data_IF_165116946888
#
_entry.id   IF_165116946888
#
_cell.length_a   1.000
_cell.length_b   1.000
_cell.length_c   1.000
_cell.angle_alpha   90.00
_cell.angle_beta   90.00
_cell.angle_gamma   90.00
#
_symmetry.space_group_name_H-M   'P 1'
#
loop_
_entity.id
_entity.type
_entity.pdbx_description
1 polymer ?
#
# COMPACT_ATOMS: atom_id res chain seq x y z
N UNK A 1 -13.76 4.30 -9.54
CA UNK A 1 -14.72 3.51 -8.94
C UNK A 1 -16.00 3.57 -9.67
N UNK A 2 -16.36 2.24 -9.30
CA UNK A 2 -17.31 1.56 -10.37
C UNK A 2 -18.25 1.11 -9.49
N UNK A 3 -19.66 1.23 -9.42
CA UNK A 3 -20.61 1.01 -8.75
C UNK A 3 -21.91 0.10 -9.73
N UNK A 4 -22.26 -1.00 -9.27
CA UNK A 4 -23.06 -1.99 -9.51
C UNK A 4 -24.28 -1.77 -8.80
N UNK A 5 -25.60 -2.16 -9.18
CA UNK A 5 -26.54 -2.56 -8.04
C UNK A 5 -27.29 -3.68 -8.32
N UNK A 6 -28.09 -4.66 -7.02
CA UNK A 6 -28.18 -5.83 -7.45
C UNK A 6 -27.83 -6.79 -9.09
N UNK A 7 -26.50 -6.73 -8.47
CA UNK A 7 -25.78 -7.19 -10.00
C UNK A 7 -25.73 -7.12 -11.29
N UNK A 8 -25.77 -5.83 -11.42
CA UNK A 8 -26.13 -5.08 -12.60
C UNK A 8 -25.17 -4.31 -12.65
N UNK A 9 -24.88 -3.70 -14.16
CA UNK A 9 -23.26 -3.01 -14.77
C UNK A 9 -23.03 -2.22 -13.97
N UNK A 10 -21.88 -2.72 -13.72
CA UNK A 10 -20.89 -0.96 -12.85
C UNK A 10 -20.65 -0.33 -13.56
N UNK A 11 -21.16 0.81 -13.02
CA UNK A 11 -20.91 2.82 -14.39
C UNK A 11 -19.77 3.01 -13.62
N UNK A 12 -18.94 4.12 -13.56
CA UNK A 12 -18.41 4.55 -13.36
C UNK A 12 -19.66 5.90 -12.70
N UNK A 13 -19.54 6.65 -11.64
CA UNK A 13 -19.78 7.38 -11.09
C UNK A 13 -19.19 8.63 -10.44
N UNK A 14 -18.19 9.22 -11.16
CA UNK A 14 -17.23 10.15 -11.08
C UNK A 14 -17.73 11.63 -10.82
N UNK A 15 -19.01 11.74 -11.43
CA UNK A 15 -19.44 13.14 -12.08
C UNK A 15 -20.70 13.44 -10.85
N UNK A 16 -21.34 12.97 -10.33
CA UNK A 16 -22.25 13.16 -9.00
C UNK A 16 -22.48 12.74 -7.74
N UNK A 17 -20.80 12.36 -7.40
CA UNK A 17 -20.62 12.29 -5.90
C UNK A 17 -19.25 12.86 -5.81
N UNK A 18 -19.16 13.29 -4.63
CA UNK A 18 -18.30 14.36 -3.80
C UNK A 18 -17.97 13.22 -2.62
N UNK A 19 -16.23 12.97 -2.81
CA UNK A 19 -15.73 11.91 -1.99
C UNK A 19 -14.91 13.03 -0.86
N UNK A 20 -15.57 12.59 0.47
CA UNK A 20 -14.45 13.57 1.61
C UNK A 20 -14.17 11.96 1.71
N UNK A 21 -12.80 11.75 2.14
CA UNK A 21 -12.61 11.12 2.98
C UNK A 21 -11.19 11.00 4.14
N UNK A 22 -11.54 10.57 5.22
CA UNK A 22 -10.43 10.98 6.42
C UNK A 22 -10.20 9.74 6.83
N UNK A 23 -8.97 9.10 6.70
CA UNK A 23 -8.17 7.98 7.29
C UNK A 23 -7.11 8.00 8.42
N UNK A 24 -7.11 7.54 9.16
CA UNK A 24 -6.23 7.01 10.49
C UNK A 24 -5.83 5.55 10.08
N UNK A 25 -4.20 5.43 9.92
CA UNK A 25 -3.86 4.36 9.74
C UNK A 25 -2.74 4.38 11.13
N UNK A 26 -2.36 3.16 12.21
CA UNK A 26 -1.82 2.23 12.41
C UNK A 26 -0.86 1.18 11.65
N UNK A 27 0.35 1.27 11.93
CA UNK A 27 1.09 0.63 11.26
C UNK A 27 1.79 0.01 12.50
N UNK A 28 2.22 -0.95 12.81
CA UNK A 28 3.30 -1.78 13.65
C UNK A 28 4.25 -2.67 13.02
N UNK A 29 4.83 -2.60 12.94
CA UNK A 29 5.34 -3.75 12.36
C UNK A 29 7.47 -4.17 13.31
N UNK A 30 7.62 -5.28 13.35
CA UNK A 30 8.78 -6.27 14.03
C UNK A 30 9.41 -6.63 12.41
N UNK A 31 10.84 -6.81 12.17
CA UNK A 31 11.82 -7.25 11.41
C UNK A 31 12.62 -7.63 12.49
N UNK A 32 13.14 -9.11 11.69
CA UNK A 32 13.81 -9.55 12.40
C UNK A 32 14.98 -9.83 11.20
N UNK A 33 16.37 -9.88 10.77
CA UNK A 33 17.10 -9.57 9.88
C UNK A 33 18.23 -10.82 10.47
N UNK A 34 18.85 -11.18 9.35
CA UNK A 34 20.52 -11.85 9.60
C UNK A 34 21.35 -11.68 8.21
N UNK A 35 22.28 -11.06 8.87
CA UNK A 35 23.60 -11.40 7.57
C UNK A 35 23.95 -13.01 7.38
N UNK A 36 23.37 -13.46 6.44
CA UNK A 36 24.16 -14.48 5.83
C UNK A 36 25.77 -14.83 5.72
N UNK A 37 25.93 -13.61 4.85
CA UNK A 37 27.33 -13.48 3.80
C UNK A 37 27.62 -11.68 4.31
N UNK A 38 28.30 -11.47 3.83
CA UNK A 38 28.73 -10.01 4.03
C UNK A 38 28.22 -9.17 3.49
N UNK A 39 27.23 -9.50 2.32
CA UNK A 39 26.85 -8.73 1.35
C UNK A 39 24.97 -9.32 1.08
N UNK A 40 24.62 -10.08 2.07
CA UNK A 40 23.63 -11.07 1.73
C UNK A 40 22.86 -11.18 3.10
N UNK A 41 22.04 -10.06 3.16
CA UNK A 41 21.17 -10.28 4.26
C UNK A 41 19.96 -10.81 4.24
N UNK A 42 18.92 -11.83 4.98
CA UNK A 42 17.36 -11.91 5.03
C UNK A 42 16.90 -11.03 5.86
N UNK A 43 15.01 -11.25 5.73
CA UNK A 43 14.43 -11.06 7.07
C UNK A 43 13.49 -11.25 6.77
N UNK A 44 12.43 -11.54 8.07
CA UNK A 44 11.25 -11.50 7.93
C UNK A 44 10.21 -10.29 8.64
N UNK A 45 9.53 -10.24 8.27
CA UNK A 45 8.24 -8.83 8.78
C UNK A 45 7.25 -9.51 9.29
N UNK A 46 6.65 -9.41 10.51
CA UNK A 46 5.18 -9.54 11.20
C UNK A 46 4.55 -7.95 11.19
N UNK A 47 3.70 -7.76 11.17
CA UNK A 47 3.31 -6.98 11.84
C UNK A 47 1.59 -6.68 12.15
N UNK A 48 1.41 -5.83 12.72
CA UNK A 48 -0.43 -5.44 12.61
C UNK A 48 -0.54 -4.22 12.36
N UNK A 49 -1.64 -4.13 11.27
CA UNK A 49 -2.33 -2.59 10.77
C UNK A 49 -3.54 -2.87 11.02
N UNK A 50 -4.07 -1.29 11.67
CA UNK A 50 -5.09 -1.04 12.24
C UNK A 50 -5.52 0.26 11.02
N UNK A 51 -6.35 0.37 10.67
CA UNK A 51 -7.13 1.34 10.11
C UNK A 51 -8.52 1.51 10.29
N UNK A 52 -8.90 3.12 10.51
CA UNK A 52 -9.80 3.37 10.80
C UNK A 52 -10.25 4.50 9.35
N UNK A 53 -11.00 4.46 8.90
CA UNK A 53 -11.52 5.13 7.73
C UNK A 53 -12.93 5.49 7.91
N UNK A 54 -13.50 7.19 7.61
CA UNK A 54 -14.15 8.15 8.04
C UNK A 54 -14.84 8.73 6.35
N UNK A 55 -15.54 7.81 5.60
CA UNK A 55 -15.81 8.56 4.28
C UNK A 55 -17.52 9.39 4.24
N UNK A 56 -17.30 10.66 4.14
CA UNK A 56 -18.78 11.06 3.47
C UNK A 56 -18.90 11.04 2.06
N UNK A 57 -20.00 10.73 1.32
CA UNK A 57 -20.66 10.64 0.27
C UNK A 57 -21.51 11.40 0.26
N UNK A 58 -21.44 12.75 -0.55
CA UNK A 58 -22.53 13.34 -0.98
C UNK A 58 -22.59 13.14 -2.28
N UNK A 59 -23.78 12.84 -2.27
CA UNK A 59 -24.55 12.17 -3.44
C UNK A 59 -25.95 13.68 -3.91
N UNK A 60 -25.56 14.09 -5.10
CA UNK A 60 -26.31 15.25 -5.81
C UNK A 60 -27.11 14.63 -6.74
N UNK A 61 -28.27 14.51 -6.75
CA UNK A 61 -29.39 14.04 -7.37
C UNK A 61 -30.17 14.89 -7.89
N UNK A 62 -30.84 14.88 -9.51
CA UNK A 62 -31.84 16.44 -9.87
C UNK A 62 -32.96 16.67 -8.34
N UNK A 63 -33.36 15.28 -7.71
CA UNK A 63 -34.69 15.64 -6.84
C UNK A 63 -33.98 15.54 -5.46
N UNK A 64 -33.04 14.99 -5.33
CA UNK A 64 -33.14 15.27 -3.53
C UNK A 64 -31.30 14.84 -3.30
N UNK A 65 -30.65 15.67 -2.43
CA UNK A 65 -29.50 15.15 -1.99
C UNK A 65 -29.28 14.62 -0.60
N UNK A 66 -28.74 13.66 -0.51
CA UNK A 66 -28.10 12.90 0.56
C UNK A 66 -27.20 12.71 0.95
N UNK A 67 -26.43 12.74 2.19
CA UNK A 67 -25.45 12.51 2.55
C UNK A 67 -24.95 11.03 3.40
N UNK A 68 -24.53 10.20 2.94
CA UNK A 68 -23.77 8.84 3.73
C UNK A 68 -22.97 8.80 4.34
N UNK A 69 -22.88 8.80 5.18
CA UNK A 69 -21.23 8.71 6.41
C UNK A 69 -21.07 7.42 6.17
N UNK A 70 -19.83 7.09 5.95
CA UNK A 70 -19.12 5.49 6.23
C UNK A 70 -18.16 5.21 6.87
N UNK A 71 -18.53 4.79 7.93
CA UNK A 71 -17.35 4.34 9.06
C UNK A 71 -16.96 3.22 8.72
N UNK A 72 -15.47 2.87 8.56
CA UNK A 72 -14.66 1.68 7.85
C UNK A 72 -13.45 1.76 8.77
N UNK A 73 -13.29 0.26 9.61
CA UNK A 73 -12.51 -0.42 10.03
C UNK A 73 -11.84 -1.44 10.23
N UNK A 74 -10.67 -1.71 9.23
CA UNK A 74 -9.67 -2.51 9.38
C UNK A 74 -8.56 -3.05 9.78
N UNK A 75 -8.30 -3.83 10.34
CA UNK A 75 -6.87 -4.57 11.45
C UNK A 75 -6.51 -5.83 10.67
N UNK A 76 -5.64 -5.94 10.74
CA UNK A 76 -5.02 -7.30 10.00
C UNK A 76 -3.93 -7.46 10.50
N UNK A 77 -3.68 -8.57 9.83
CA UNK A 77 -1.96 -9.00 10.95
C UNK A 77 -1.08 -8.98 8.71
N UNK A 78 0.48 -8.48 9.08
CA UNK A 78 0.94 -8.10 7.96
C UNK A 78 2.08 -9.69 8.20
N UNK A 79 2.43 -10.46 7.34
CA UNK A 79 3.51 -10.92 6.98
C UNK A 79 4.08 -11.06 6.31
N UNK A 80 5.82 -11.43 6.36
CA UNK A 80 6.67 -11.05 4.78
C UNK A 80 8.17 -11.23 5.10
N UNK A 81 8.65 -11.41 4.49
CA UNK A 81 10.08 -11.68 4.09
C UNK A 81 10.81 -10.90 3.02
N UNK A 82 12.23 -11.13 3.27
CA UNK A 82 13.28 -10.08 1.79
C UNK A 82 14.58 -10.43 2.29
N UNK A 83 15.20 -9.37 1.21
CA UNK A 83 16.43 -9.92 1.16
C UNK A 83 17.28 -8.85 0.94
N UNK A 84 18.60 -8.07 0.94
CA UNK A 84 19.07 -7.23 0.66
C UNK A 84 20.12 -7.80 0.45
N UNK A 85 21.02 -7.26 -1.09
CA UNK A 85 21.94 -7.41 -1.29
C UNK A 85 22.88 -6.42 -1.26
N UNK A 86 24.05 -6.46 -0.41
CA UNK A 86 24.68 -4.87 -0.34
C UNK A 86 26.20 -5.01 -1.36
N UNK A 87 26.81 -4.46 -1.90
CA UNK A 87 28.25 -4.70 -2.44
C UNK A 87 29.03 -3.42 -2.39
N UNK A 88 29.98 -3.28 -2.36
CA UNK A 88 30.79 -1.87 -2.29
C UNK A 88 32.41 -1.74 -2.83
N UNK A 89 32.43 -0.76 -3.53
CA UNK A 89 34.19 -0.97 -4.42
C UNK A 89 34.33 0.72 -3.69
N UNK A 90 35.22 0.67 -3.71
CA UNK A 90 35.99 1.81 -3.02
C UNK A 90 34.84 3.26 -2.30
N UNK A 91 34.67 4.37 -3.02
CA UNK A 91 33.60 4.61 -2.46
C UNK A 91 32.17 4.77 -2.50
N UNK A 92 32.09 4.08 -3.43
CA UNK A 92 30.47 3.49 -4.16
C UNK A 92 30.42 2.45 -3.47
N UNK A 93 28.90 2.30 -3.86
CA UNK A 93 28.00 1.68 -2.94
C UNK A 93 26.79 1.07 -3.78
N UNK A 94 26.30 0.20 -3.64
CA UNK A 94 24.78 -0.66 -4.23
C UNK A 94 23.98 -1.12 -3.37
N UNK A 95 22.71 -1.34 -3.04
CA UNK A 95 21.81 -1.94 -2.41
C UNK A 95 20.79 -2.51 -3.11
N UNK A 96 20.45 -3.80 -3.44
CA UNK A 96 19.15 -4.36 -4.04
C UNK A 96 18.57 -4.62 -3.41
N UNK A 97 17.63 -4.28 -2.80
CA UNK A 97 16.53 -4.84 -1.35
C UNK A 97 15.35 -5.58 -2.27
N UNK A 98 14.28 -6.37 -2.07
CA UNK A 98 13.23 -7.40 -2.39
C UNK A 98 12.40 -7.79 -1.31
N UNK A 99 11.13 -7.07 -1.24
CA UNK A 99 10.00 -8.09 -0.28
C UNK A 99 9.03 -8.47 -0.91
N UNK A 100 8.28 -9.93 -0.07
CA UNK A 100 7.29 -9.82 -0.70
C UNK A 100 6.81 -9.68 0.93
N UNK A 101 5.20 -9.41 0.87
CA UNK A 101 4.62 -8.67 2.30
C UNK A 101 3.18 -9.79 1.79
N UNK A 102 2.09 -9.81 2.77
CA UNK A 102 0.53 -10.26 2.52
C UNK A 102 0.34 -9.94 3.95
N UNK A 103 -0.72 -9.06 3.66
CA UNK A 103 -1.99 -8.63 4.95
C UNK A 103 -3.41 -9.24 4.77
N UNK A 104 -3.34 -9.85 5.97
CA UNK A 104 -4.69 -10.69 6.38
C UNK A 104 -5.83 -9.78 6.76
N UNK A 105 -6.48 -9.27 6.31
CA UNK A 105 -7.29 -8.23 6.81
C UNK A 105 -9.15 -8.30 6.73
N UNK A 106 -9.06 -10.08 7.00
CA UNK A 106 -10.63 -10.76 7.74
C UNK A 106 -11.03 -10.22 6.29
N UNK A 107 -10.88 -9.72 4.85
CA UNK A 107 -11.93 -9.88 3.84
C UNK A 107 -11.38 -11.97 3.29
N UNK A 108 -12.57 -12.02 2.66
CA UNK A 108 -12.20 -13.22 1.12
C UNK A 108 -11.12 -13.14 0.65
N UNK A 109 -10.12 -11.84 0.53
CA UNK A 109 -8.92 -11.78 -0.39
C UNK A 109 -7.91 -11.15 0.47
N UNK A 110 -6.67 -11.85 0.55
CA UNK A 110 -5.37 -10.82 1.33
C UNK A 110 -4.36 -10.23 -0.30
N UNK A 111 -4.40 -9.36 0.81
CA UNK A 111 -3.83 -8.12 -0.06
C UNK A 111 -2.21 -8.29 0.30
N UNK A 112 -1.67 -8.85 -1.06
CA UNK A 112 -0.26 -9.04 -1.37
C UNK A 112 0.68 -7.68 -2.01
N UNK A 113 1.94 -7.84 -1.61
CA UNK A 113 2.98 -6.59 -2.27
C UNK A 113 3.88 -7.27 -2.32
N UNK A 114 4.81 -6.92 -3.47
CA UNK A 114 5.79 -6.72 -4.00
C UNK A 114 6.74 -5.75 -4.41
N UNK A 115 7.47 -5.57 -3.58
CA UNK A 115 8.45 -4.36 -3.79
C UNK A 115 9.93 -5.25 -4.22
N UNK A 116 10.42 -3.98 -4.99
CA UNK A 116 12.17 -4.09 -5.27
C UNK A 116 12.46 -2.78 -5.16
N UNK A 117 13.37 -2.52 -4.67
CA UNK A 117 14.65 -1.37 -4.78
C UNK A 117 15.47 -1.36 -4.90
N UNK A 118 16.71 -0.67 -5.74
CA UNK A 118 17.95 -0.29 -6.34
C UNK A 118 18.25 0.62 -5.54
N UNK A 119 19.70 0.89 -4.95
CA UNK A 119 20.22 2.20 -4.91
C UNK A 119 21.40 1.81 -5.05
N UNK A 120 22.26 3.51 -5.65
CA UNK A 120 23.44 3.22 -5.75
C UNK A 120 23.71 4.93 -5.18
N UNK A 121 25.49 4.86 -4.49
CA UNK A 121 25.25 5.52 -3.80
C UNK A 121 27.20 5.97 -3.67
N UNK A 122 27.57 6.97 -3.26
CA UNK A 122 28.76 7.85 -2.94
C UNK A 122 29.12 8.03 -1.18
N UNK A 123 30.28 7.42 -1.44
CA UNK A 123 29.99 7.80 0.65
C UNK A 123 31.65 8.29 0.46
N UNK A 124 31.39 9.61 0.84
CA UNK A 124 32.76 10.48 1.60
C UNK A 124 32.80 10.63 2.67
N UNK A 125 33.92 11.32 3.42
CA UNK A 125 34.50 11.70 4.92
C UNK A 125 34.73 13.38 4.67
N UNK A 126 33.45 14.37 4.75
CA UNK A 126 33.69 15.52 5.26
C UNK A 126 34.31 16.47 6.46
N UNK A 127 35.22 16.28 6.42
CA UNK A 127 36.33 16.24 7.50
C UNK A 127 36.06 15.13 8.93
N UNK A 128 35.29 15.08 9.85
CA UNK A 128 35.20 13.86 10.75
C UNK A 128 33.75 13.48 10.30
N UNK A 129 33.21 14.01 9.95
CA UNK A 129 31.76 13.79 9.34
C UNK A 129 31.67 12.59 8.16
N UNK A 130 30.97 11.56 8.33
CA UNK A 130 30.81 10.51 7.01
C UNK A 130 29.40 11.09 6.34
N UNK A 131 29.13 11.07 4.96
CA UNK A 131 28.61 11.62 4.28
C UNK A 131 28.05 10.65 3.03
N UNK A 132 26.72 10.47 3.13
CA UNK A 132 26.62 9.54 1.81
C UNK A 132 25.60 9.99 1.03
N UNK A 133 25.56 10.12 0.14
CA UNK A 133 24.74 10.32 -1.46
C UNK A 133 24.30 9.18 -1.79
N UNK A 134 23.08 9.13 -2.32
CA UNK A 134 22.47 7.70 -3.38
C UNK A 134 21.17 8.48 -4.40
N UNK A 135 21.07 7.75 -5.16
CA UNK A 135 19.80 7.76 -5.70
C UNK A 135 19.49 6.46 -6.15
N UNK A 136 17.88 6.28 -6.76
CA UNK A 136 17.42 4.57 -6.73
C UNK A 136 16.21 5.00 -7.00
N UNK A 137 15.67 3.40 -7.54
CA UNK A 137 14.24 3.30 -8.24
C UNK A 137 13.59 2.05 -7.49
N UNK A 138 12.58 2.31 -7.55
CA UNK A 138 11.62 1.05 -6.07
C UNK A 138 10.62 0.91 -7.30
N UNK A 139 10.40 -0.50 -7.76
CA UNK A 139 9.52 -1.70 -8.31
C UNK A 139 8.59 -1.74 -7.06
N UNK A 140 7.52 -1.06 -6.95
CA UNK A 140 6.10 -1.96 -6.14
C UNK A 140 5.11 -2.57 -7.07
N UNK A 141 4.57 -3.27 -6.62
CA UNK A 141 3.39 -4.00 -7.14
C UNK A 141 2.37 -4.73 -6.34
N UNK A 142 0.98 -4.49 -5.81
CA UNK A 142 0.26 -4.69 -5.40
C UNK A 142 -0.73 -5.09 -6.13
N UNK A 143 -1.20 -7.01 -5.06
CA UNK A 143 -2.29 -7.19 -6.45
C UNK A 143 -3.60 -6.68 -5.01
N UNK A 144 -4.20 -5.82 -5.56
CA UNK A 144 -5.43 -5.19 -4.57
C UNK A 144 -6.20 -5.07 -5.80
N UNK A 145 -7.41 -6.16 -5.65
CA UNK A 145 -8.57 -6.10 -6.21
C UNK A 145 -9.32 -6.41 -4.84
N UNK A 146 -9.93 -4.82 -4.60
CA UNK A 146 -10.46 -4.78 -3.51
C UNK A 146 -12.36 -4.87 -4.18
N UNK A 147 -12.54 -6.41 -3.75
CA UNK A 147 -14.02 -6.55 -4.41
C UNK A 147 -14.82 -6.55 -2.59
N UNK A 148 -15.71 -5.67 -2.57
CA UNK A 148 -16.60 -5.46 -1.47
C UNK A 148 -18.32 -5.22 -1.99
N UNK A 149 -19.19 -5.82 -1.10
CA UNK A 149 -20.66 -5.86 -1.38
C UNK A 149 -21.31 -4.91 0.08
N UNK A 150 -22.28 -4.42 -0.15
CA UNK A 150 -23.18 -3.88 0.91
C UNK A 150 -24.14 -3.92 0.96
N UNK A 151 -24.72 -4.04 1.98
CA UNK A 151 -26.49 -4.14 1.80
C UNK A 151 -27.16 -2.78 2.20
N UNK A 152 -27.89 -2.05 1.08
CA UNK A 152 -27.99 -0.66 2.21
C UNK A 152 -29.65 -0.75 1.66
N UNK A 153 -30.03 -0.39 3.31
CA UNK A 153 -31.49 -0.59 3.33
C UNK A 153 -32.45 0.17 2.54
N UNK A 154 -33.48 -0.67 1.35
CA UNK A 154 -34.27 0.54 0.54
C UNK A 154 -33.22 0.48 -0.93
N UNK A 155 -32.23 0.24 -1.40
CA UNK A 155 -31.60 0.07 -2.90
C UNK A 155 -31.31 -1.51 -2.88
N UNK A 156 -30.35 -2.19 -1.97
CA UNK A 156 -30.75 -3.69 -2.32
C UNK A 156 -28.97 -3.60 -2.11
N UNK A 157 -28.33 -4.86 -2.33
CA UNK A 157 -26.66 -4.79 -2.71
C UNK A 157 -25.90 -4.09 -3.66
N UNK A 158 -24.54 -3.61 -3.08
CA UNK A 158 -24.57 -2.74 -3.62
C UNK A 158 -22.71 -3.23 -3.80
N UNK A 159 -22.77 -3.74 -5.16
CA UNK A 159 -21.03 -4.38 -5.37
C UNK A 159 -19.99 -3.37 -5.69
N UNK A 160 -18.99 -2.77 -5.18
CA UNK A 160 -18.01 -1.85 -5.64
C UNK A 160 -16.73 -2.97 -5.87
N UNK A 161 -16.06 -2.08 -6.44
CA UNK A 161 -14.65 -3.00 -7.25
C UNK A 161 -13.49 -1.60 -7.76
N UNK A 162 -12.52 -1.71 -6.64
CA UNK A 162 -11.39 -0.65 -6.69
C UNK A 162 -10.12 -1.53 -7.12
N UNK A 163 -9.17 -1.24 -8.27
CA UNK A 163 -7.93 -2.03 -8.69
C UNK A 163 -6.84 -0.91 -9.01
N UNK A 164 -5.85 -1.40 -8.56
CA UNK A 164 -5.23 -0.07 -8.46
C UNK A 164 -3.73 -1.12 -9.34
N UNK A 165 -3.59 -0.39 -10.38
CA UNK A 165 -2.39 -0.85 -10.74
C UNK A 165 -1.06 -0.39 -10.17
N UNK A 166 0.34 -0.85 -11.31
CA UNK A 166 1.54 -0.76 -10.96
C UNK A 166 2.22 0.27 -10.67
N UNK A 167 3.09 0.85 -9.53
CA UNK A 167 3.38 2.21 -9.69
C UNK A 167 4.89 1.79 -9.66
N UNK A 168 5.43 3.01 -10.20
CA UNK A 168 7.41 3.50 -10.51
C UNK A 168 7.90 4.78 -9.84
N UNK A 169 7.91 4.62 -8.34
CA UNK A 169 8.23 6.05 -7.91
C UNK A 169 10.04 5.86 -7.96
N UNK A 170 10.36 7.47 -8.34
CA UNK A 170 12.09 7.56 -8.40
C UNK A 170 12.29 7.76 -6.59
N UNK A 171 13.13 6.96 -6.43
CA UNK A 171 13.67 7.36 -4.98
C UNK A 171 14.99 8.11 -4.87
N UNK A 172 14.85 9.58 -4.06
CA UNK A 172 16.30 10.83 -4.05
C UNK A 172 16.14 10.68 -2.91
N UNK A 173 17.30 10.74 -2.10
CA UNK A 173 17.77 11.04 -0.64
C UNK A 173 19.41 11.50 -0.48
#
# INVERSE_FOLDING_TARGET
LRIGVNGGPKNSVSNFVDLGSESNVLNTNLKLDAWLLPFLNIYVLLGYVYNQSNTNLHVSLPTNDFDVDVDTKLDGFVGGGGLSLAVGYSDFFAVLDSNYSQTDIGFDDNFRAITASLRVGYQAKLGALPVQVWMGGCYWNTENVAKGHTQVPGVGRIDFEADQGPKYPWLMD
#
